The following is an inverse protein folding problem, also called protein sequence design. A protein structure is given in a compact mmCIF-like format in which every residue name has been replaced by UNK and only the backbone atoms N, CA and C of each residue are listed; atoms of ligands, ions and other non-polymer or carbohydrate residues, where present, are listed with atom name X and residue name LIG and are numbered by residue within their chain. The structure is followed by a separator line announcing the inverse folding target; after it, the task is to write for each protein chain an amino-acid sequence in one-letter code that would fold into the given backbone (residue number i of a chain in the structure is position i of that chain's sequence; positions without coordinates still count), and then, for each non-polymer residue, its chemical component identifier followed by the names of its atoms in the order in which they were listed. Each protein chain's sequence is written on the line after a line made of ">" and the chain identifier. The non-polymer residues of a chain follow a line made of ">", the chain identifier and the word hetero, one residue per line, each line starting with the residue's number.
data_IF_729817062728
#
_entry.id   IF_729817062728
#
_cell.length_a   1.000
_cell.length_b   1.000
_cell.length_c   1.000
_cell.angle_alpha   90.00
_cell.angle_beta   90.00
_cell.angle_gamma   90.00
#
_symmetry.space_group_name_H-M   'P 1'
#
loop_
_entity.id
_entity.type
_entity.pdbx_description
1 polymer ?
#
# COMPACT_ATOMS: atom_id res chain seq x y z
N UNK A 1 9.10 33.35 15.14
CA UNK A 1 10.18 32.83 14.17
C UNK A 1 9.94 31.26 13.63
N UNK A 2 9.60 31.78 12.27
CA UNK A 2 9.32 30.67 11.88
C UNK A 2 10.51 29.91 11.36
N UNK A 3 10.70 28.44 11.52
CA UNK A 3 11.74 27.90 11.33
C UNK A 3 11.80 27.92 9.80
N UNK A 4 13.15 27.77 9.15
CA UNK A 4 13.21 27.42 7.76
C UNK A 4 12.19 26.22 7.25
N UNK A 5 11.38 26.32 6.73
CA UNK A 5 10.78 25.66 5.98
C UNK A 5 11.70 24.79 5.24
N UNK A 6 12.09 23.50 5.69
CA UNK A 6 12.50 22.92 5.02
C UNK A 6 11.80 22.20 3.62
N UNK A 7 11.66 22.79 3.01
CA UNK A 7 11.13 22.49 1.09
C UNK A 7 12.15 21.70 0.88
N UNK A 8 12.08 20.24 1.16
CA UNK A 8 12.79 19.48 0.33
C UNK A 8 13.71 19.96 -0.60
N UNK A 9 14.99 20.07 -0.96
CA UNK A 9 15.80 20.43 -1.77
C UNK A 9 15.31 19.24 -3.47
N UNK A 10 14.70 20.40 -4.53
CA UNK A 10 14.19 19.65 -5.17
C UNK A 10 15.07 18.06 -6.04
N UNK A 11 14.88 16.88 -5.89
CA UNK A 11 16.01 15.66 -5.82
C UNK A 11 15.74 14.27 -4.92
N UNK A 12 15.69 14.64 -3.52
CA UNK A 12 15.49 13.78 -2.56
C UNK A 12 14.08 12.78 -1.85
N UNK A 13 12.83 13.53 -3.13
CA UNK A 13 11.66 12.61 -2.30
C UNK A 13 12.28 10.72 -1.81
N UNK A 14 11.23 10.40 -1.22
CA UNK A 14 11.15 8.95 -0.73
C UNK A 14 10.93 8.26 -2.26
N UNK A 15 11.82 7.21 -3.14
CA UNK A 15 11.38 6.13 -4.11
C UNK A 15 11.71 4.67 -3.07
N UNK A 16 10.74 4.09 -2.02
CA UNK A 16 10.73 3.02 -2.03
C UNK A 16 10.62 2.00 -3.03
N UNK A 17 11.02 1.16 -2.93
CA UNK A 17 11.04 -0.44 -3.85
C UNK A 17 10.58 -1.28 -2.92
N UNK A 18 9.71 -2.29 -3.08
CA UNK A 18 8.70 -3.06 -2.04
C UNK A 18 7.45 -3.93 -2.87
N UNK A 19 8.40 -4.97 -3.17
CA UNK A 19 7.80 -6.64 -3.19
C UNK A 19 7.48 -7.35 -2.33
N UNK A 20 6.47 -7.81 -2.68
CA UNK A 20 6.09 -9.33 -1.38
C UNK A 20 6.21 -8.88 0.01
N UNK A 21 5.18 -7.88 0.09
CA UNK A 21 4.84 -7.22 1.55
C UNK A 21 3.66 -7.44 2.35
N UNK A 22 3.57 -8.30 3.33
CA UNK A 22 2.43 -8.24 4.15
C UNK A 22 1.83 -6.89 4.96
N UNK A 23 0.89 -6.47 4.74
CA UNK A 23 0.29 -5.15 5.89
C UNK A 23 -0.68 -5.92 6.58
N UNK A 24 -1.00 -5.97 8.43
CA UNK A 24 -2.17 -6.67 8.32
C UNK A 24 -2.63 -5.43 9.71
N UNK A 25 -3.89 -4.68 8.99
CA UNK A 25 -4.39 -3.80 9.77
C UNK A 25 -5.22 -4.04 10.88
N UNK A 26 -6.20 -3.50 11.62
CA UNK A 26 -6.96 -3.81 12.56
C UNK A 26 -8.48 -3.19 12.57
N UNK A 27 -9.40 -4.13 12.17
CA UNK A 27 -10.55 -4.02 11.96
C UNK A 27 -11.49 -3.04 12.75
N UNK A 28 -11.37 -2.65 13.70
CA UNK A 28 -12.26 -1.72 15.13
C UNK A 28 -10.92 -0.29 15.36
N UNK A 29 -10.48 -0.32 15.11
CA UNK A 29 -9.06 0.49 15.73
C UNK A 29 -8.07 0.88 14.55
N UNK A 30 -8.07 1.89 13.84
CA UNK A 30 -6.82 2.99 13.28
C UNK A 30 -6.36 3.77 14.55
N UNK A 31 -5.22 3.01 14.52
CA UNK A 31 -4.74 4.37 16.14
C UNK A 31 -4.54 5.46 15.54
N UNK A 32 -4.56 6.58 15.95
CA UNK A 32 -4.50 7.93 15.68
C UNK A 32 -3.72 7.99 15.48
N UNK A 33 -2.60 8.33 14.21
CA UNK A 33 -1.15 8.45 14.36
C UNK A 33 -0.64 9.28 15.52
N UNK A 34 0.28 9.77 16.21
CA UNK A 34 0.60 10.13 17.56
C UNK A 34 1.88 10.73 16.96
N UNK A 35 2.29 10.91 15.43
CA UNK A 35 3.09 11.89 14.58
C UNK A 35 3.19 12.27 13.51
N UNK A 36 1.64 12.49 13.27
CA UNK A 36 0.84 12.74 12.16
C UNK A 36 0.27 14.25 12.07
N UNK A 37 0.63 15.12 10.75
CA UNK A 37 0.12 15.80 10.64
C UNK A 37 -1.94 15.83 10.06
N UNK A 38 -1.98 14.54 10.02
CA UNK A 38 -3.63 14.20 9.74
C UNK A 38 -3.67 13.84 10.61
N UNK A 39 -5.46 12.84 10.70
CA UNK A 39 -5.74 11.99 11.78
C UNK A 39 -6.34 10.91 11.04
N UNK A 40 -5.86 10.90 9.19
CA UNK A 40 -6.72 9.84 8.90
C UNK A 40 -6.41 8.50 8.47
N UNK A 41 -7.03 7.67 8.45
CA UNK A 41 -7.17 6.11 9.14
C UNK A 41 -6.93 5.55 7.97
N UNK A 42 -5.97 4.44 7.88
CA UNK A 42 -5.58 3.22 7.00
C UNK A 42 -4.69 2.28 7.69
N UNK A 43 -4.67 1.09 7.08
CA UNK A 43 -3.55 0.18 7.12
C UNK A 43 -2.06 0.89 6.58
N UNK A 44 -2.06 1.26 5.68
CA UNK A 44 -0.97 1.97 4.79
C UNK A 44 -1.10 3.22 4.32
N UNK A 45 0.13 3.99 4.58
CA UNK A 45 -0.79 5.46 4.09
C UNK A 45 0.92 6.01 3.34
N UNK A 46 0.15 6.58 1.79
CA UNK A 46 1.65 7.43 1.14
C UNK A 46 1.04 8.31 1.16
N UNK A 47 2.57 9.18 1.60
CA UNK A 47 2.74 10.68 2.23
C UNK A 47 3.80 11.22 1.34
N UNK A 48 3.58 12.72 1.50
CA UNK A 48 4.80 13.43 0.56
C UNK A 48 5.21 13.63 -0.93
N UNK A 49 4.29 12.68 -1.93
CA UNK A 49 4.90 13.16 -3.16
C UNK A 49 5.55 11.40 -3.37
N UNK A 50 5.49 10.41 -2.24
CA UNK A 50 5.94 9.17 -2.53
C UNK A 50 5.84 8.34 -3.56
N UNK A 51 6.85 9.04 -4.52
CA UNK A 51 6.99 7.61 -5.48
C UNK A 51 6.84 6.08 -5.15
N UNK A 52 7.59 5.73 -5.92
CA UNK A 52 7.90 4.45 -5.49
C UNK A 52 7.50 3.01 -6.23
N UNK A 53 7.80 1.81 -6.11
CA UNK A 53 7.62 0.44 -6.68
C UNK A 53 6.54 0.12 -6.03
N UNK A 54 5.22 -0.50 -6.13
CA UNK A 54 4.83 -1.38 -4.96
C UNK A 54 4.31 -2.58 -5.83
N UNK A 55 5.00 -3.90 -6.12
CA UNK A 55 4.34 -4.89 -6.48
C UNK A 55 4.59 -6.26 -5.55
N UNK A 56 3.43 -7.42 -5.82
CA UNK A 56 3.04 -8.32 -5.05
C UNK A 56 2.44 -7.98 -3.48
N UNK A 57 1.93 -6.56 -3.09
CA UNK A 57 1.53 -6.17 -1.72
C UNK A 57 0.31 -7.37 -1.23
N UNK A 58 0.35 -7.36 -0.09
CA UNK A 58 -1.27 -7.59 0.37
C UNK A 58 -1.10 -7.14 1.86
N UNK A 59 -2.32 -6.61 1.67
CA UNK A 59 -3.19 -5.61 2.75
C UNK A 59 -4.39 -6.24 3.12
N UNK A 60 -4.53 -6.99 4.20
CA UNK A 60 -5.85 -7.57 4.82
C UNK A 60 -5.95 -7.14 6.39
N UNK A 61 -7.23 -7.34 6.73
CA UNK A 61 -7.84 -7.00 8.01
C UNK A 61 -8.04 -4.98 7.95
N UNK A 62 -8.93 -4.88 7.43
CA UNK A 62 -8.59 -3.71 6.75
C UNK A 62 -10.25 -3.13 7.16
N UNK A 63 -9.86 -2.12 8.56
CA UNK A 63 -11.41 -1.72 8.89
C UNK A 63 -11.78 -0.52 8.69
N UNK A 64 -11.23 0.58 7.37
CA UNK A 64 -11.49 1.63 7.19
C UNK A 64 -11.42 1.64 5.29
N UNK A 65 -9.62 2.17 5.49
CA UNK A 65 -8.89 2.38 4.44
C UNK A 65 -7.98 1.68 4.19
N UNK A 66 -7.70 0.70 2.77
CA UNK A 66 -6.33 -0.55 2.93
C UNK A 66 -5.30 0.64 2.73
N UNK A 67 -5.31 1.51 1.64
CA UNK A 67 -3.92 2.82 1.37
C UNK A 67 -4.79 3.72 1.32
N UNK A 68 -4.51 4.80 2.07
CA UNK A 68 -4.50 6.49 1.59
C UNK A 68 -3.33 6.95 1.10
N UNK A 69 -3.85 8.08 -0.05
CA UNK A 69 -3.11 8.96 -0.50
C UNK A 69 -3.42 10.14 0.39
N UNK A 70 -2.57 10.54 0.82
CA UNK A 70 -2.46 12.28 1.58
C UNK A 70 -2.03 13.23 1.15
N UNK A 71 -1.09 13.05 0.23
CA UNK A 71 -0.32 14.28 0.28
C UNK A 71 0.17 14.25 -1.56
N UNK A 72 -0.48 13.95 -2.54
CA UNK A 72 0.32 13.32 -3.99
C UNK A 72 1.08 14.80 -4.25
N UNK A 73 1.73 14.52 -5.05
CA UNK A 73 2.97 15.78 -5.87
C UNK A 73 2.59 15.69 -7.41
N UNK A 74 3.88 15.89 -8.33
CA UNK A 74 3.63 16.23 -9.73
C UNK A 74 3.96 14.63 -10.08
N UNK A 75 4.10 13.57 -9.05
CA UNK A 75 4.49 12.35 -9.59
C UNK A 75 2.74 11.74 -10.46
N UNK A 76 3.30 11.02 -11.58
CA UNK A 76 2.43 10.19 -12.18
C UNK A 76 2.03 8.59 -12.07
N UNK A 77 0.52 8.28 -11.66
CA UNK A 77 -0.03 7.71 -10.87
C UNK A 77 0.10 6.20 -12.43
N UNK A 78 0.73 5.31 -11.80
CA UNK A 78 1.05 4.43 -13.12
C UNK A 78 0.71 2.96 -12.34
N UNK A 79 0.01 1.68 -13.17
CA UNK A 79 -0.45 0.47 -13.12
C UNK A 79 0.24 -0.30 -14.09
N UNK A 80 0.90 0.04 -14.69
CA UNK A 80 2.17 -0.26 -15.79
C UNK A 80 3.39 0.01 -15.52
N UNK A 81 3.83 -0.91 -15.11
CA UNK A 81 5.48 -0.48 -14.97
C UNK A 81 6.01 0.27 -16.16
N UNK A 82 6.72 1.29 -15.34
CA UNK A 82 7.06 2.33 -16.68
C UNK A 82 8.55 1.65 -17.26
N UNK A 83 8.74 2.37 -18.75
CA UNK A 83 10.05 2.10 -19.00
C UNK A 83 10.64 3.29 -19.04
N UNK A 84 11.21 3.94 -17.49
CA UNK A 84 12.13 5.42 -17.72
C UNK A 84 12.68 5.44 -16.49
N UNK A 85 13.65 5.63 -16.36
CA UNK A 85 14.68 6.02 -15.33
C UNK A 85 14.37 7.46 -14.70
N UNK A 86 13.55 8.22 -14.56
CA UNK A 86 13.02 9.30 -13.82
C UNK A 86 12.45 8.72 -12.21
N UNK A 87 12.31 9.03 -11.56
CA UNK A 87 11.73 8.45 -10.17
C UNK A 87 10.32 9.30 -9.98
N UNK A 88 10.39 9.98 -10.69
CA UNK A 88 8.99 10.89 -10.58
C UNK A 88 7.19 9.75 -11.11
N UNK A 89 7.14 8.46 -10.48
CA UNK A 89 6.30 8.32 -10.57
C UNK A 89 5.49 7.49 -9.34
N UNK A 90 4.59 6.96 -8.68
CA UNK A 90 4.26 6.01 -8.07
C UNK A 90 3.52 4.40 -9.02
N UNK A 91 4.44 3.88 -9.17
CA UNK A 91 3.47 2.23 -9.68
C UNK A 91 3.59 1.77 -8.71
N UNK A 92 1.86 1.42 -8.68
CA UNK A 92 0.62 0.50 -7.76
C UNK A 92 0.28 -0.97 -8.89
N UNK A 93 0.97 -1.61 -8.82
CA UNK A 93 0.40 -2.87 -9.32
C UNK A 93 -0.99 -3.20 -8.97
N UNK A 94 -1.52 -3.73 -10.39
CA UNK A 94 -2.95 -4.14 -10.59
C UNK A 94 -3.38 -5.29 -10.18
N UNK A 95 -2.24 -6.43 -9.75
CA UNK A 95 -2.17 -7.38 -9.15
C UNK A 95 -1.86 -7.44 -7.60
N UNK A 96 -1.74 -6.44 -6.96
CA UNK A 96 -1.59 -6.22 -5.50
C UNK A 96 -2.90 -6.54 -4.76
N UNK A 97 -2.81 -7.17 -3.64
CA UNK A 97 -4.27 -7.59 -2.87
C UNK A 97 -4.38 -6.32 -1.82
N UNK A 98 -5.44 -6.01 -2.10
CA UNK A 98 -6.41 -5.19 -0.63
C UNK A 98 -7.66 -5.72 -0.69
N UNK A 99 -7.64 -6.56 0.53
CA UNK A 99 -8.76 -7.35 0.90
C UNK A 99 -9.69 -6.44 2.02
N UNK A 100 -10.63 -5.98 1.60
CA UNK A 100 -12.04 -5.45 2.39
C UNK A 100 -13.34 -6.27 2.55
N UNK A 101 -13.38 -6.27 3.59
CA UNK A 101 -14.35 -7.31 4.45
C UNK A 101 -15.28 -6.83 4.84
N UNK A 102 -15.19 -5.82 4.95
CA UNK A 102 -16.51 -4.69 6.19
C UNK A 102 -16.90 -3.68 5.11
N UNK A 103 -18.33 -3.68 5.27
CA UNK A 103 -19.20 -2.76 4.51
C UNK A 103 -18.58 -1.58 3.86
N UNK A 104 -18.21 -0.51 4.75
CA UNK A 104 -17.83 0.80 4.57
C UNK A 104 -16.13 0.91 4.85
N UNK A 105 -15.32 -0.75 4.07
CA UNK A 105 -13.87 -0.34 3.68
C UNK A 105 -13.89 -0.14 2.48
N UNK A 106 -12.79 0.36 2.61
CA UNK A 106 -12.37 0.80 0.69
C UNK A 106 -10.97 0.79 0.41
N UNK A 107 -10.94 0.26 -0.17
CA UNK A 107 -8.94 -0.35 -0.84
C UNK A 107 -8.50 0.63 -0.99
N UNK A 108 -8.66 2.10 -2.18
CA UNK A 108 -8.05 3.48 -1.85
C UNK A 108 -8.88 4.68 -1.37
N UNK A 109 -7.96 5.33 -0.54
CA UNK A 109 -8.59 6.31 -0.48
C UNK A 109 -7.64 7.58 -0.69
N UNK A 110 -8.19 8.66 -1.29
CA UNK A 110 -7.69 9.91 -1.76
C UNK A 110 -8.12 11.05 -1.37
N UNK A 111 -7.57 11.51 -0.70
CA UNK A 111 -7.82 13.19 -0.41
C UNK A 111 -7.85 14.07 -0.97
N UNK A 112 -8.25 15.37 -1.02
CA UNK A 112 -9.01 16.63 -1.76
C UNK A 112 -7.08 17.23 -2.43
N UNK A 113 -5.72 16.69 -1.49
CA UNK A 113 -4.46 16.96 -1.84
C UNK A 113 -4.13 16.41 -2.87
N UNK A 114 -4.25 15.05 -3.48
CA UNK A 114 -4.85 14.35 -4.52
C UNK A 114 -5.19 14.59 -6.03
N UNK A 115 -6.07 15.54 -6.04
CA UNK A 115 -6.31 16.39 -6.90
C UNK A 115 -7.50 15.19 -7.99
N UNK A 116 -7.08 15.20 -9.30
CA UNK A 116 -8.30 14.90 -10.74
C UNK A 116 -7.12 13.07 -10.98
N UNK A 117 -6.34 12.67 -9.83
CA UNK A 117 -5.42 12.10 -10.54
C UNK A 117 -5.94 10.43 -10.91
N UNK A 118 -5.77 9.55 -11.72
CA UNK A 118 -6.80 8.45 -11.76
C UNK A 118 -6.58 7.20 -10.47
N UNK A 119 -7.41 7.05 -9.83
CA UNK A 119 -7.37 5.51 -8.64
C UNK A 119 -6.77 4.95 -9.21
N UNK A 120 -6.00 3.91 -8.40
CA UNK A 120 -5.59 2.85 -8.46
C UNK A 120 -6.65 1.59 -8.16
N UNK A 121 -6.53 0.51 -9.16
CA UNK A 121 -7.34 -0.63 -8.61
C UNK A 121 -6.27 -1.57 -7.44
N UNK A 122 -7.08 -2.45 -6.96
CA UNK A 122 -6.09 -3.74 -6.88
C UNK A 122 -7.33 -4.92 -6.30
N UNK A 123 -6.91 -5.60 -6.33
CA UNK A 123 -7.42 -7.17 -6.21
C UNK A 123 -8.51 -6.98 -5.05
N UNK A 124 -9.27 -7.25 -5.28
CA UNK A 124 -10.17 -7.56 -3.61
C UNK A 124 -10.47 -9.05 -3.51
N UNK A 125 -9.73 -9.94 -3.37
CA UNK A 125 -9.90 -11.55 -2.98
C UNK A 125 -9.27 -11.75 -1.53
N UNK A 126 -10.02 -12.84 -0.79
CA UNK A 126 -9.12 -13.16 0.28
C UNK A 126 -7.82 -13.65 -0.03
N UNK A 127 -6.57 -13.40 0.99
CA UNK A 127 -5.01 -13.51 0.46
C UNK A 127 -5.13 -15.14 0.90
N UNK A 128 -5.93 -15.73 1.24
CA UNK A 128 -5.94 -17.15 2.20
C UNK A 128 -4.62 -17.71 2.55
N UNK A 129 -4.12 -16.56 3.93
CA UNK A 129 -3.27 -16.80 4.79
C UNK A 129 -3.56 -18.14 5.90
N UNK A 130 -2.82 -19.24 6.05
CA UNK A 130 -3.07 -20.23 6.21
C UNK A 130 -3.47 -20.38 8.09
N UNK A 131 -2.87 -19.26 9.16
CA UNK A 131 -3.51 -18.76 9.84
C UNK A 131 -3.81 -17.77 10.63
N UNK A 132 -5.01 -16.78 9.48
CA UNK A 132 -5.51 -16.02 9.81
C UNK A 132 -6.79 -16.17 9.53
N UNK A 133 -7.90 -15.69 11.01
CA UNK A 133 -9.27 -15.41 11.21
C UNK A 133 -9.61 -14.37 10.45
N UNK A 134 -10.65 -14.67 9.61
CA UNK A 134 -11.27 -13.42 8.65
C UNK A 134 -11.66 -12.33 9.65
N UNK A 135 -11.38 -12.78 11.08
CA UNK A 135 -11.70 -11.61 12.06
C UNK A 135 -10.78 -11.59 13.33
N UNK A 136 -9.48 -11.77 13.43
CA UNK A 136 -8.20 -12.10 14.40
C UNK A 136 -8.37 -10.80 15.46
N UNK A 137 -8.97 -11.74 16.83
CA UNK A 137 -9.27 -11.00 18.05
C UNK A 137 -7.68 -11.07 18.89
N UNK A 138 -8.02 -9.90 19.68
CA UNK A 138 -6.43 -9.97 20.96
C UNK A 138 -6.31 -11.43 21.90
N UNK A 139 -7.29 -12.48 21.50
CA UNK A 139 -6.84 -13.71 21.87
C UNK A 139 -6.13 -14.45 21.20
N UNK A 140 -6.25 -14.54 19.63
CA UNK A 140 -5.50 -15.33 18.83
C UNK A 140 -4.03 -15.09 19.14
N UNK A 141 -3.33 -16.05 19.20
CA UNK A 141 -2.14 -16.64 19.53
C UNK A 141 -1.25 -17.02 19.05
N UNK A 142 -1.53 -16.93 17.44
CA UNK A 142 -0.90 -17.30 16.13
C UNK A 142 -1.33 -16.55 14.72
N UNK A 143 -0.52 -15.75 14.17
CA UNK A 143 -0.50 -15.26 13.21
C UNK A 143 0.53 -16.57 12.04
N UNK A 144 -0.32 -16.86 11.39
CA UNK A 144 0.40 -17.60 9.94
C UNK A 144 0.68 -16.99 9.36
N UNK A 145 1.42 -15.86 8.38
CA UNK A 145 1.20 -15.20 7.13
C UNK A 145 1.39 -15.65 5.96
N UNK A 146 1.57 -17.57 6.05
CA UNK A 146 2.14 -18.00 4.67
C UNK A 146 1.06 -18.03 3.70
N UNK A 147 1.33 -17.96 2.58
CA UNK A 147 -0.16 -18.23 1.67
C UNK A 147 -0.26 -20.09 1.75
N UNK A 148 -1.79 -19.87 1.76
CA UNK A 148 -2.34 -21.53 1.54
C UNK A 148 -1.68 -21.82 -0.01
N UNK A 149 -1.66 -22.81 -0.06
CA UNK A 149 -0.95 -23.71 -1.33
C UNK A 149 -2.03 -23.50 -2.24
N UNK A 150 -1.44 -22.99 -3.67
CA UNK A 150 -2.71 -22.53 -5.08
C UNK A 150 -3.80 -21.02 -4.37
N UNK A 151 -3.42 -20.87 -3.40
CA UNK A 151 -4.61 -19.60 -2.96
C UNK A 151 -3.84 -18.23 -4.30
N UNK A 152 -4.30 -17.32 -4.35
CA UNK A 152 -4.55 -16.26 -5.15
C UNK A 152 -2.90 -15.55 -5.14
N UNK A 153 -2.02 -16.14 -3.72
CA UNK A 153 -0.73 -15.56 -3.97
C UNK A 153 -0.04 -16.03 -4.91
N UNK A 154 -0.45 -17.23 -5.47
CA UNK A 154 0.06 -18.16 -6.69
C UNK A 154 0.33 -17.51 -7.84
N UNK A 155 -1.07 -17.67 -8.12
CA UNK A 155 -1.39 -17.23 -9.51
C UNK A 155 -1.01 -16.09 -10.02
N UNK A 156 -1.35 -14.82 -9.70
CA UNK A 156 -1.23 -13.51 -9.96
C UNK A 156 -0.44 -12.09 -9.63
N UNK A 157 1.33 -13.01 -9.78
CA UNK A 157 2.07 -12.74 -9.06
C UNK A 157 2.80 -11.67 -10.16
N UNK A 158 3.63 -10.23 -9.93
CA UNK A 158 3.71 -9.67 -11.19
C UNK A 158 5.18 -10.24 -10.88
N UNK A 159 5.68 -10.24 -12.25
CA UNK A 159 7.25 -10.91 -12.40
C UNK A 159 8.23 -9.61 -11.76
N UNK A 160 9.54 -9.96 -11.26
CA UNK A 160 10.37 -8.97 -11.05
C UNK A 160 10.89 -8.00 -11.21
N UNK A 161 11.29 -6.40 -11.15
CA UNK A 161 11.40 -5.70 -12.11
C UNK A 161 12.99 -6.19 -13.10
N UNK A 162 12.76 -5.51 -14.47
CA UNK A 162 13.97 -6.07 -15.00
C UNK A 162 15.51 -5.90 -14.68
N UNK A 163 15.91 -6.74 -14.85
CA UNK A 163 17.60 -6.68 -13.91
C UNK A 163 17.55 -6.80 -12.58
N UNK A 164 16.74 -7.03 -11.99
CA UNK A 164 16.98 -7.85 -10.21
C UNK A 164 16.53 -9.58 -10.39
N UNK A 165 18.31 -10.10 -10.31
CA UNK A 165 18.53 -11.03 -10.36
C UNK A 165 18.23 -12.04 -9.03
N UNK A 166 18.62 -10.58 -7.79
CA UNK A 166 18.31 -11.62 -6.71
C UNK A 166 17.05 -12.82 -5.97
N UNK A 167 16.33 -13.00 -6.86
CA UNK A 167 15.48 -14.18 -6.60
C UNK A 167 15.60 -15.35 -7.91
N UNK A 168 16.41 -14.94 -8.77
CA UNK A 168 16.20 -16.36 -9.82
C UNK A 168 17.73 -17.38 -9.19
#
# INVERSE_FOLDING_TARGET
>A
MDGPNLKDPEGLRSFPQLYNALFVGHIFNDPNPVSSDDVEAATVRLREGTGGIFGNIVVTNVGTSGILHSKCDDEDFLQTFPDRDDRNYLYWSENNIIFVSEENSVQHTYTERCGDKTPFSSLNVNPRLVLQSTSPEPTDKFIDPRPEEGGFLFQQVDDPPPGDDFFE
#
